data_IF_624276516392
#
_entry.id   IF_624276516392
#
_cell.length_a   1.000
_cell.length_b   1.000
_cell.length_c   1.000
_cell.angle_alpha   90.00
_cell.angle_beta   90.00
_cell.angle_gamma   90.00
#
_symmetry.space_group_name_H-M   'P 1'
#
loop_
_entity.id
_entity.type
_entity.pdbx_description
1 polymer ?
#
# COMPACT_ATOMS: atom_id res chain seq x y z
N UNK A 1 12.36 -9.61 -5.57
CA UNK A 1 12.36 -9.47 -3.72
C UNK A 1 12.81 -9.85 -2.78
N UNK A 2 13.10 -8.59 -1.82
CA UNK A 2 13.98 -9.11 -0.58
C UNK A 2 13.13 -9.65 0.48
N UNK A 3 14.09 -10.70 1.64
CA UNK A 3 13.52 -11.24 2.17
C UNK A 3 12.54 -11.20 3.12
N UNK A 4 12.12 -9.63 3.67
CA UNK A 4 11.15 -9.17 4.13
C UNK A 4 10.14 -8.72 3.71
N UNK A 5 10.33 -8.75 2.38
CA UNK A 5 9.05 -8.36 1.83
C UNK A 5 8.49 -9.95 1.23
N UNK A 6 9.23 -10.47 1.39
CA UNK A 6 9.27 -12.21 0.93
C UNK A 6 8.10 -13.16 2.33
N UNK A 7 8.67 -12.65 3.39
CA UNK A 7 7.69 -12.76 4.69
C UNK A 7 6.74 -12.02 5.17
N UNK A 8 6.53 -10.52 4.29
CA UNK A 8 5.16 -10.22 4.12
C UNK A 8 3.99 -10.81 3.19
N UNK A 9 4.55 -10.74 2.13
CA UNK A 9 3.97 -11.61 1.21
C UNK A 9 3.10 -13.04 1.61
N UNK A 10 4.14 -14.00 2.11
CA UNK A 10 3.69 -15.02 3.29
C UNK A 10 2.76 -14.70 3.91
N UNK A 11 3.07 -13.69 4.65
CA UNK A 11 2.06 -14.17 6.30
C UNK A 11 0.34 -13.03 5.16
N UNK A 12 0.56 -12.27 4.12
CA UNK A 12 -0.30 -11.36 3.55
C UNK A 12 -0.88 -10.47 4.63
N UNK A 13 0.48 -9.96 5.09
CA UNK A 13 0.09 -8.45 5.57
C UNK A 13 1.90 -7.90 6.20
N UNK A 14 1.74 -6.63 6.33
CA UNK A 14 2.84 -6.00 6.66
C UNK A 14 2.80 -5.79 8.27
N UNK A 15 3.80 -5.63 9.36
CA UNK A 15 4.02 -6.18 10.55
C UNK A 15 3.30 -4.94 11.36
N UNK A 16 2.36 -5.12 12.61
CA UNK A 16 2.40 -4.70 13.19
C UNK A 16 3.09 -3.61 14.33
N UNK A 17 4.14 -2.60 13.35
CA UNK A 17 4.68 -1.50 14.06
C UNK A 17 4.84 -0.13 13.07
N UNK A 18 5.35 0.60 13.14
CA UNK A 18 5.98 2.10 12.26
C UNK A 18 6.91 1.62 11.68
N UNK A 19 6.52 2.37 10.08
CA UNK A 19 7.52 1.59 9.36
C UNK A 19 8.10 2.74 8.74
N UNK A 20 9.94 2.30 8.58
CA UNK A 20 10.31 3.76 7.78
C UNK A 20 10.39 3.74 6.84
N UNK A 21 10.17 4.86 5.73
CA UNK A 21 9.98 4.72 4.38
C UNK A 21 11.86 4.74 4.32
N UNK A 22 12.45 4.97 2.87
CA UNK A 22 13.87 5.09 2.25
C UNK A 22 14.04 6.90 2.85
N UNK A 23 15.21 6.84 3.13
CA UNK A 23 15.20 7.80 3.24
C UNK A 23 15.61 9.35 2.25
N UNK A 24 15.69 8.63 1.26
CA UNK A 24 15.65 9.99 -0.06
C UNK A 24 14.33 9.67 -0.63
N UNK A 25 12.95 9.42 -0.32
CA UNK A 25 11.50 9.48 -0.68
C UNK A 25 11.37 11.18 0.20
N UNK A 26 10.29 12.00 -0.75
CA UNK A 26 9.86 13.01 -0.59
C UNK A 26 8.95 12.98 0.57
N UNK A 27 8.89 13.56 1.85
CA UNK A 27 7.34 13.32 2.61
C UNK A 27 6.04 14.06 1.81
N UNK A 28 5.40 12.85 1.73
CA UNK A 28 3.66 12.95 0.85
C UNK A 28 3.49 14.45 1.75
N UNK A 29 2.76 15.35 0.56
CA UNK A 29 2.11 16.64 1.13
C UNK A 29 0.82 16.21 1.81
N UNK A 30 0.52 17.38 3.16
CA UNK A 30 -1.13 16.98 3.58
C UNK A 30 -1.67 17.68 2.71
N UNK A 31 -3.09 16.25 2.74
CA UNK A 31 -4.27 17.11 2.03
C UNK A 31 -4.93 18.46 2.36
N UNK A 32 -5.79 19.23 1.30
CA UNK A 32 -5.87 20.51 1.50
C UNK A 32 -7.21 20.34 2.74
N UNK A 33 -7.88 18.82 2.69
CA UNK A 33 -9.20 19.30 2.92
C UNK A 33 -9.59 17.32 3.15
N UNK A 34 -10.70 17.39 4.19
CA UNK A 34 -11.12 15.45 3.93
C UNK A 34 -12.00 15.66 2.48
N UNK A 35 -12.49 16.67 1.97
CA UNK A 35 -12.96 16.00 0.41
C UNK A 35 -12.25 15.53 -0.37
N UNK A 36 -10.60 16.38 -0.55
CA UNK A 36 -9.54 15.92 -1.71
C UNK A 36 -9.30 14.73 -0.97
N UNK A 37 -9.41 13.78 0.21
CA UNK A 37 -9.52 12.63 1.02
C UNK A 37 -9.83 11.16 -0.31
N UNK A 38 -11.54 11.88 0.33
CA UNK A 38 -12.48 11.20 -0.29
C UNK A 38 -12.02 10.68 -1.80
N UNK A 39 -12.18 11.89 -2.24
CA UNK A 39 -11.86 12.00 -4.23
C UNK A 39 -10.69 11.24 -4.39
N UNK A 40 -9.76 11.22 -3.75
CA UNK A 40 -8.44 10.04 -3.85
C UNK A 40 -8.83 9.16 -3.59
N UNK A 41 -9.73 8.80 -2.76
CA UNK A 41 -9.87 6.96 -2.18
C UNK A 41 -10.93 6.87 -3.52
N UNK A 42 -11.61 7.48 -3.69
CA UNK A 42 -12.76 6.98 -5.16
C UNK A 42 -11.85 6.59 -6.39
N UNK A 43 -11.28 7.39 -6.84
CA UNK A 43 -10.10 6.94 -7.60
C UNK A 43 -9.40 5.91 -7.89
N UNK A 44 -8.78 5.65 -6.44
CA UNK A 44 -7.39 4.48 -5.89
C UNK A 44 -8.98 3.11 -5.95
N UNK A 45 -9.87 3.03 -5.56
CA UNK A 45 -10.99 2.24 -5.97
C UNK A 45 -11.09 1.98 -7.09
N UNK A 46 -11.30 2.73 -8.11
CA UNK A 46 -12.05 2.33 -9.62
C UNK A 46 -10.58 1.90 -10.46
N UNK A 47 -9.15 2.50 -9.87
CA UNK A 47 -8.24 2.34 -10.76
C UNK A 47 -7.96 0.66 -10.21
N UNK A 48 -7.69 0.25 -9.07
CA UNK A 48 -7.83 -1.14 -8.43
C UNK A 48 -8.81 -1.78 -9.15
N UNK A 49 -9.96 -1.87 -8.96
CA UNK A 49 -10.46 -2.41 -10.00
C UNK A 49 -10.62 -2.73 -11.31
N UNK A 50 -9.82 -1.40 -12.42
CA UNK A 50 -9.35 -1.74 -13.29
C UNK A 50 -8.08 -2.42 -13.95
N UNK A 51 -7.28 -2.72 -12.51
CA UNK A 51 -6.16 -2.85 -12.72
C UNK A 51 -6.09 -4.53 -12.41
N UNK A 52 -6.88 -4.86 -11.69
CA UNK A 52 -7.36 -5.82 -11.22
C UNK A 52 -7.48 -7.29 -12.76
N UNK A 53 -8.42 -6.64 -13.71
CA UNK A 53 -9.07 -7.05 -14.33
C UNK A 53 -7.87 -6.95 -15.51
N UNK A 54 -7.21 -5.96 -15.78
CA UNK A 54 -5.64 -6.05 -16.99
C UNK A 54 -4.72 -7.08 -15.94
N UNK A 55 -4.36 -7.01 -14.93
CA UNK A 55 -3.46 -8.08 -14.46
C UNK A 55 -3.81 -9.49 -15.03
N UNK A 56 -5.28 -9.90 -14.81
CA UNK A 56 -5.79 -11.40 -14.85
C UNK A 56 -5.74 -11.74 -16.20
N UNK A 57 -6.02 -10.63 -17.14
CA UNK A 57 -5.58 -10.75 -18.70
C UNK A 57 -4.79 -10.84 -19.35
N UNK A 58 -3.81 -10.34 -18.79
CA UNK A 58 -2.07 -10.14 -19.33
C UNK A 58 -1.39 -11.45 -19.37
N UNK A 59 -0.70 -11.37 -20.83
CA UNK A 59 0.05 -12.35 -20.93
C UNK A 59 1.48 -12.16 -20.04
N UNK A 60 1.98 -10.67 -19.90
CA UNK A 60 3.06 -10.71 -19.78
C UNK A 60 3.64 -10.84 -18.43
N UNK A 61 4.33 -11.13 -17.97
CA UNK A 61 5.13 -11.65 -16.59
C UNK A 61 6.18 -10.77 -15.98
N UNK A 62 6.56 -9.64 -16.28
CA UNK A 62 7.95 -9.21 -16.50
C UNK A 62 7.54 -8.71 -14.55
N UNK A 63 8.81 -8.11 -13.82
CA UNK A 63 8.88 -7.23 -13.19
C UNK A 63 9.50 -6.05 -13.07
N UNK A 64 9.12 -4.93 -12.36
CA UNK A 64 9.55 -3.99 -11.99
C UNK A 64 10.59 -3.38 -10.70
N UNK A 65 11.28 -2.87 -10.35
CA UNK A 65 11.95 -2.57 -9.70
C UNK A 65 11.07 -1.62 -8.34
N UNK A 66 10.94 -2.21 -6.74
CA UNK A 66 10.33 -1.74 -5.71
C UNK A 66 11.52 -0.77 -5.24
N UNK A 67 10.98 0.74 -4.15
CA UNK A 67 12.21 1.42 -4.38
C UNK A 67 12.88 0.31 -2.92
N UNK A 68 12.12 -0.33 -2.13
CA UNK A 68 12.87 -0.76 -0.96
C UNK A 68 12.82 -2.29 -0.58
N UNK A 69 12.70 -3.25 -1.82
CA UNK A 69 11.83 -4.54 -1.60
C UNK A 69 13.11 -5.42 -2.76
N UNK A 70 13.58 -4.78 -3.90
CA UNK A 70 13.57 -5.36 -5.12
C UNK A 70 12.80 -5.69 -5.93
N UNK A 71 12.29 -6.59 -6.95
CA UNK A 71 11.87 -6.49 -7.61
C UNK A 71 10.60 -7.17 -7.76
N UNK A 72 9.09 -6.85 -7.83
CA UNK A 72 7.80 -7.36 -7.86
C UNK A 72 7.28 -7.38 -9.23
N UNK A 73 6.30 -8.48 -9.55
CA UNK A 73 5.34 -8.21 -10.55
C UNK A 73 4.04 -7.66 -10.49
N UNK A 74 3.25 -8.00 -11.48
CA UNK A 74 1.73 -6.65 -11.41
C UNK A 74 1.44 -7.41 -9.83
N UNK A 75 1.22 -9.02 -10.06
CA UNK A 75 0.05 -9.44 -9.20
C UNK A 75 0.89 -8.82 -7.29
N UNK A 76 2.15 -8.98 -7.37
CA UNK A 76 3.33 -8.39 -6.39
C UNK A 76 2.91 -7.09 -5.98
N UNK A 77 2.80 -6.20 -6.72
CA UNK A 77 2.69 -4.84 -6.54
C UNK A 77 0.82 -4.77 -6.42
N UNK A 78 0.46 -5.73 -6.76
CA UNK A 78 -0.97 -5.25 -6.41
C UNK A 78 -1.55 -5.57 -5.06
N UNK A 79 -1.66 -7.11 -4.58
CA UNK A 79 -1.06 -7.40 -3.42
C UNK A 79 -0.09 -6.71 -2.36
N UNK A 80 1.05 -5.95 -2.64
CA UNK A 80 1.34 -5.20 -2.25
C UNK A 80 0.96 -3.81 -1.52
N UNK A 81 -0.26 -3.43 -2.70
CA UNK A 81 -0.24 -2.12 -2.24
C UNK A 81 -1.48 -1.84 -1.47
N UNK A 82 -2.42 -3.42 -1.32
CA UNK A 82 -4.06 -3.57 -0.61
C UNK A 82 -3.26 -3.79 1.06
N UNK A 83 -1.95 -4.95 0.87
CA UNK A 83 -1.47 -5.56 2.35
C UNK A 83 -1.10 -4.02 2.97
N UNK A 84 -0.74 -2.64 2.39
CA UNK A 84 -0.42 -1.68 2.86
C UNK A 84 -1.67 -0.68 3.43
N UNK A 85 -2.62 -0.74 2.27
CA UNK A 85 -3.79 0.07 2.98
C UNK A 85 -4.32 -0.20 4.22
N UNK A 86 -4.21 -1.97 4.64
CA UNK A 86 -4.81 -2.90 5.83
C UNK A 86 -4.30 -2.40 6.79
N UNK A 87 -2.45 -2.14 6.33
CA UNK A 87 -1.74 -1.90 7.61
C UNK A 87 -1.95 0.10 7.99
N UNK A 88 -2.50 0.42 7.38
CA UNK A 88 -3.26 2.28 7.57
C UNK A 88 -4.21 2.29 8.40
N UNK A 89 -5.16 1.16 7.76
CA UNK A 89 -6.27 1.43 8.53
C UNK A 89 -6.38 1.09 10.26
N UNK A 90 -5.26 -0.16 10.19
CA UNK A 90 -4.67 -0.54 11.64
C UNK A 90 -4.07 0.90 12.67
N UNK A 91 -3.16 1.64 11.38
CA UNK A 91 -2.26 2.56 12.12
C UNK A 91 -3.69 3.91 12.71
N UNK A 92 -4.58 3.73 12.15
CA UNK A 92 -5.88 4.98 12.11
C UNK A 92 -6.67 4.37 13.31
N UNK A 93 -6.85 3.64 13.15
CA UNK A 93 -7.90 2.56 14.37
C UNK A 93 -7.30 3.03 15.40
N UNK A 94 -5.79 2.92 15.73
CA UNK A 94 -4.84 3.26 16.92
C UNK A 94 -5.05 5.01 17.21
N UNK A 95 -5.34 5.31 16.65
CA UNK A 95 -5.48 6.76 16.44
C UNK A 95 -6.38 7.28 16.72
N UNK A 96 -7.90 6.65 16.58
CA UNK A 96 -9.27 6.73 16.61
C UNK A 96 -9.42 6.42 17.79
N UNK A 97 -8.50 5.19 18.43
CA UNK A 97 -8.71 5.16 20.15
C UNK A 97 -8.01 5.93 21.13
N UNK A 98 -6.76 6.26 20.50
CA UNK A 98 -5.84 7.55 21.58
C UNK A 98 -6.90 8.85 21.83
N UNK A 99 -7.61 8.89 20.41
CA UNK A 99 -8.61 10.38 20.37
C UNK A 99 -9.53 10.42 21.02
N UNK A 100 -10.58 9.32 21.63
CA UNK A 100 -11.66 9.03 22.31
C UNK A 100 -11.69 9.62 23.62
N UNK A 101 -9.81 9.23 24.59
CA UNK A 101 -9.63 9.63 25.59
C UNK A 101 -8.60 11.02 25.84
N UNK A 102 -9.27 11.73 25.06
CA UNK A 102 -8.59 13.08 24.97
C UNK A 102 -10.19 14.16 25.07
#
# INVERSE_FOLDING_TARGET
MSTEAGIWFQNNSYPHQKLQGPPDLPVPPQPDNKAQLLEGMQYIKIEAGTLAKEITTSAYNGKTKHPGHDYFSAVEWFQFAEMHLRHHFRQKGSIDEFLKDR
#
